data_IF_323563724248
#
_entry.id   IF_323563724248
#
_cell.length_a   1.000
_cell.length_b   1.000
_cell.length_c   1.000
_cell.angle_alpha   90.00
_cell.angle_beta   90.00
_cell.angle_gamma   90.00
#
_symmetry.space_group_name_H-M   'P 1'
#
loop_
_entity.id
_entity.type
_entity.pdbx_description
1 polymer ?
#
# COMPACT_ATOMS: atom_id res chain seq x y z
N UNK A 1 -2.75 -4.70 -21.36
CA UNK A 1 -2.69 -5.00 -20.22
C UNK A 1 -0.88 -5.00 -19.55
N UNK A 2 -0.19 -4.15 -20.12
CA UNK A 2 0.87 -3.39 -19.75
C UNK A 2 1.39 -2.64 -18.65
N UNK A 3 0.47 -1.35 -18.84
CA UNK A 3 0.10 -0.34 -18.05
C UNK A 3 -0.88 -0.25 -16.94
N UNK A 4 -1.63 -1.77 -16.19
CA UNK A 4 -2.68 -1.67 -15.10
C UNK A 4 -1.87 -1.71 -13.96
N UNK A 5 -2.17 -0.53 -13.13
CA UNK A 5 -1.32 -0.23 -12.04
C UNK A 5 -1.27 -1.13 -10.98
N UNK A 6 0.04 -1.06 -10.25
CA UNK A 6 -0.16 -2.36 -9.21
C UNK A 6 -0.75 -2.59 -7.75
N UNK A 7 -1.93 -1.09 -7.81
CA UNK A 7 -2.65 -1.57 -6.76
C UNK A 7 -3.24 -2.46 -6.23
N UNK A 8 -3.55 -3.37 -7.79
CA UNK A 8 -4.37 -4.99 -7.38
C UNK A 8 -3.33 -5.71 -6.81
N UNK A 9 -1.92 -5.69 -6.66
CA UNK A 9 -1.06 -6.23 -6.12
C UNK A 9 -0.55 -5.81 -4.59
N UNK A 10 -0.51 -4.64 -4.37
CA UNK A 10 -0.48 -4.00 -2.65
C UNK A 10 -1.43 -3.48 -1.89
N UNK A 11 -2.72 -2.92 -3.11
CA UNK A 11 -3.26 -2.16 -2.16
C UNK A 11 -3.98 -2.86 -1.17
N UNK A 12 -3.79 -2.36 0.15
CA UNK A 12 -4.60 -2.69 1.33
C UNK A 12 -5.86 -1.96 2.23
N UNK A 13 -6.00 -0.91 1.22
CA UNK A 13 -6.94 0.49 1.90
C UNK A 13 -8.50 0.12 1.35
N UNK A 14 -8.41 -0.71 0.21
CA UNK A 14 -9.90 -1.24 0.25
C UNK A 14 -10.44 -2.57 0.96
N UNK A 15 -11.07 -2.33 1.84
CA UNK A 15 -11.31 -3.68 2.75
C UNK A 15 -12.99 -3.76 3.01
N UNK A 16 -13.43 -4.90 3.31
CA UNK A 16 -14.31 -5.08 3.98
C UNK A 16 -14.15 -6.28 5.29
N UNK A 17 -14.54 -6.01 6.47
CA UNK A 17 -14.03 -6.78 7.48
C UNK A 17 -15.65 -6.79 8.25
N UNK A 18 -15.73 -8.15 8.82
CA UNK A 18 -16.81 -8.42 9.73
C UNK A 18 -16.83 -7.50 10.92
N UNK A 19 -17.55 -6.83 11.96
CA UNK A 19 -17.74 -6.28 12.62
C UNK A 19 -17.04 -6.84 14.29
N UNK A 20 -17.34 -8.19 14.41
CA UNK A 20 -16.99 -9.11 14.98
C UNK A 20 -15.29 -9.34 15.28
N UNK A 21 -14.90 -9.49 13.74
CA UNK A 21 -13.79 -9.88 13.40
C UNK A 21 -13.09 -9.07 13.99
N UNK A 22 -13.19 -7.51 13.77
CA UNK A 22 -12.30 -6.21 13.70
C UNK A 22 -12.12 -5.76 15.58
N UNK A 23 -13.23 -6.57 15.96
CA UNK A 23 -13.43 -6.03 17.47
C UNK A 23 -12.46 -7.17 17.96
N UNK A 24 -12.18 -8.36 17.40
CA UNK A 24 -11.27 -9.48 18.15
C UNK A 24 -10.07 -9.27 18.02
N UNK A 25 -9.64 -8.54 16.95
CA UNK A 25 -8.53 -8.31 16.94
C UNK A 25 -7.81 -6.68 17.65
N UNK A 26 -8.46 -6.75 18.21
CA UNK A 26 -8.68 -4.91 19.12
C UNK A 26 -8.83 -3.71 17.98
N UNK A 27 -9.77 -4.03 17.42
CA UNK A 27 -10.56 -2.80 16.09
C UNK A 27 -9.05 -2.08 15.35
N UNK A 28 -9.34 -0.99 14.70
CA UNK A 28 -8.55 0.21 14.43
C UNK A 28 -7.70 1.03 14.84
N UNK A 29 -7.00 1.35 14.59
CA UNK A 29 -5.85 2.18 15.43
C UNK A 29 -5.92 3.68 15.15
N UNK A 30 -6.47 4.12 15.80
CA UNK A 30 -7.03 5.72 16.02
C UNK A 30 -5.92 6.76 16.21
N UNK A 31 -4.85 6.61 16.49
CA UNK A 31 -3.88 7.13 16.99
C UNK A 31 -2.75 7.37 16.10
N UNK A 32 -2.70 7.28 14.79
CA UNK A 32 -2.29 7.80 13.42
C UNK A 32 -2.79 8.63 12.58
N UNK A 33 -2.59 9.30 12.58
CA UNK A 33 -2.88 11.16 12.22
C UNK A 33 -2.49 11.44 10.63
N UNK A 34 -1.70 10.63 10.26
CA UNK A 34 -1.13 10.93 9.34
C UNK A 34 -1.07 10.06 8.23
N UNK A 35 -0.85 10.25 6.82
CA UNK A 35 -0.73 8.97 5.79
C UNK A 35 0.20 8.00 6.21
N UNK A 36 -0.32 6.67 6.10
CA UNK A 36 0.77 5.75 5.35
C UNK A 36 0.72 4.57 7.07
N UNK A 37 0.74 3.41 6.67
CA UNK A 37 1.24 2.30 7.38
C UNK A 37 -0.26 2.13 8.22
N UNK A 38 -1.12 3.02 8.57
CA UNK A 38 -2.75 2.44 8.78
C UNK A 38 -3.17 0.82 8.17
N UNK A 39 -3.03 0.42 6.79
CA UNK A 39 -4.05 -0.45 6.37
C UNK A 39 -2.92 -1.59 6.00
N UNK A 40 -1.73 -1.40 6.44
CA UNK A 40 -0.92 -2.54 6.45
C UNK A 40 -0.63 -2.93 8.13
N UNK A 41 -1.04 -2.42 9.16
CA UNK A 41 -0.82 -2.05 10.55
C UNK A 41 -2.33 -2.70 10.45
N UNK A 42 -3.33 -2.65 9.87
CA UNK A 42 -5.00 -3.41 10.16
C UNK A 42 -4.34 -4.55 9.70
N UNK A 43 -3.77 -4.88 8.49
CA UNK A 43 -3.84 -6.36 7.65
C UNK A 43 -2.93 -7.22 8.63
N UNK A 44 -1.59 -6.72 9.69
CA UNK A 44 -0.77 -7.40 10.16
C UNK A 44 -1.36 -8.23 11.74
N UNK A 45 -2.34 -7.15 11.62
CA UNK A 45 -3.48 -7.88 12.72
C UNK A 45 -4.09 -8.68 12.43
N UNK A 46 -4.66 -8.93 11.64
CA UNK A 46 -5.17 -9.76 10.88
C UNK A 46 -5.48 -11.07 10.75
N UNK A 47 -3.42 -10.91 10.54
CA UNK A 47 -3.06 -12.35 9.81
C UNK A 47 -2.10 -12.16 11.13
N UNK A 48 -1.99 -11.92 12.20
CA UNK A 48 -1.59 -12.59 13.41
C UNK A 48 -3.06 -13.48 14.25
N UNK A 49 -4.35 -13.14 13.85
CA UNK A 49 -5.20 -13.22 14.48
C UNK A 49 -6.07 -14.83 12.99
N UNK A 50 -5.05 -14.81 12.33
CA UNK A 50 -5.43 -16.05 10.74
C UNK A 50 -5.85 -17.57 11.19
N UNK A 51 -5.65 -17.87 12.90
CA UNK A 51 -6.43 -19.05 13.35
C UNK A 51 -8.02 -18.70 13.58
N UNK A 52 -8.40 -17.85 13.63
CA UNK A 52 -9.50 -17.18 14.05
C UNK A 52 -10.46 -16.47 13.10
N UNK A 53 -9.55 -16.11 12.20
CA UNK A 53 -10.09 -14.95 10.95
C UNK A 53 -9.35 -15.67 10.04
N UNK A 54 -10.67 -15.48 8.89
CA UNK A 54 -10.24 -15.92 7.47
C UNK A 54 -9.65 -14.78 6.49
N UNK A 55 -8.92 -14.47 5.92
CA UNK A 55 -8.36 -13.48 5.14
C UNK A 55 -8.21 -13.89 3.58
N UNK A 56 -8.97 -13.18 2.32
CA UNK A 56 -9.02 -13.33 1.24
C UNK A 56 -9.06 -12.20 0.46
N UNK A 57 -8.12 -12.12 -0.93
CA UNK A 57 -7.99 -11.11 -1.15
C UNK A 57 -8.31 -11.62 -3.14
N UNK A 58 -9.37 -10.57 -3.77
CA UNK A 58 -9.83 -10.73 -4.91
C UNK A 58 -9.67 -9.68 -5.81
N UNK A 59 -9.52 -9.84 -6.75
CA UNK A 59 -9.29 -8.99 -8.07
C UNK A 59 -10.34 -8.42 -8.51
N UNK A 60 -10.88 -7.23 -8.81
CA UNK A 60 -11.80 -6.78 -8.76
C UNK A 60 -11.62 -5.91 -10.90
N UNK A 61 -11.75 -6.83 -11.83
CA UNK A 61 -11.20 -6.48 -13.32
C UNK A 61 -11.94 -5.13 -13.57
N UNK A 62 -13.44 -4.52 -12.87
CA UNK A 62 -13.43 -3.13 -13.44
C UNK A 62 -13.17 -2.28 -12.57
N UNK A 63 -12.26 -2.53 -11.36
CA UNK A 63 -11.96 -1.46 -10.41
C UNK A 63 -10.33 -0.51 -11.28
N UNK A 64 -10.82 0.43 -11.18
CA UNK A 64 -10.12 1.41 -11.80
C UNK A 64 -9.61 2.88 -10.54
N UNK A 65 -8.39 2.29 -10.11
CA UNK A 65 -7.99 3.57 -9.05
C UNK A 65 -7.47 4.86 -9.17
N UNK A 66 -7.89 6.15 -9.56
CA UNK A 66 -7.56 6.87 -10.05
C UNK A 66 -6.48 7.67 -8.66
N UNK A 67 -5.23 7.86 -9.42
CA UNK A 67 -4.08 8.30 -8.45
C UNK A 67 -3.60 9.61 -8.67
N UNK A 68 -3.14 10.30 -7.50
CA UNK A 68 -2.72 11.74 -7.48
C UNK A 68 -1.26 10.97 -7.82
N UNK A 69 0.06 12.17 -7.80
CA UNK A 69 1.27 12.09 -8.32
C UNK A 69 1.24 12.46 -6.18
N UNK A 70 2.46 11.50 -6.29
CA UNK A 70 3.00 11.27 -4.94
C UNK A 70 4.08 12.82 -4.39
N UNK A 71 3.75 13.41 -3.18
CA UNK A 71 4.57 14.37 -2.71
C UNK A 71 4.84 14.14 -1.49
N UNK A 72 6.38 13.24 -1.39
CA UNK A 72 6.98 12.97 -0.66
C UNK A 72 8.03 14.04 0.54
N UNK A 73 7.76 15.02 -0.41
CA UNK A 73 9.30 16.45 0.46
C UNK A 73 7.68 16.80 1.54
N UNK A 74 8.69 16.96 2.26
CA UNK A 74 8.43 17.46 4.21
C UNK A 74 8.05 16.25 4.99
N UNK A 75 7.75 14.96 4.46
CA UNK A 75 7.48 14.20 5.60
C UNK A 75 8.78 14.34 6.22
N UNK A 76 8.67 13.81 7.48
CA UNK A 76 10.10 14.04 8.74
C UNK A 76 10.35 12.79 9.01
N UNK A 77 9.11 11.96 9.05
CA UNK A 77 9.04 10.32 9.78
C UNK A 77 9.76 9.48 8.45
N UNK A 78 10.95 9.26 8.79
CA UNK A 78 12.03 8.15 7.99
C UNK A 78 11.25 6.87 7.35
N UNK A 79 10.03 6.15 8.44
CA UNK A 79 9.19 5.20 7.89
C UNK A 79 8.31 5.58 6.92
N UNK A 80 7.57 6.70 6.92
CA UNK A 80 6.43 7.31 6.35
C UNK A 80 7.50 7.79 4.50
N UNK A 81 8.64 8.42 5.09
CA UNK A 81 9.23 8.92 3.45
C UNK A 81 9.19 7.85 2.99
N UNK A 82 10.03 6.74 3.25
CA UNK A 82 10.38 5.54 2.81
C UNK A 82 9.76 5.33 2.08
N UNK A 83 7.49 4.79 2.60
CA UNK A 83 6.66 4.29 2.46
C UNK A 83 6.09 5.09 1.09
N UNK A 84 6.66 6.39 1.31
CA UNK A 84 5.77 7.15 -0.21
C UNK A 84 6.73 7.10 -0.88
N UNK A 85 7.76 7.21 -1.37
CA UNK A 85 8.98 6.71 -2.22
C UNK A 85 8.31 5.31 -2.64
N UNK A 86 8.10 4.63 -1.88
CA UNK A 86 8.17 2.97 -2.10
C UNK A 86 6.82 2.77 -3.10
N UNK A 87 5.75 3.42 -2.45
CA UNK A 87 4.31 3.35 -2.99
C UNK A 87 4.61 4.50 -4.20
N UNK A 88 5.18 5.55 -4.67
CA UNK A 88 5.37 6.12 -5.63
C UNK A 88 6.06 5.42 -6.93
N UNK A 89 7.20 4.38 -6.55
CA UNK A 89 8.05 3.56 -7.58
C UNK A 89 7.12 2.52 -7.88
N UNK A 90 6.25 1.84 -7.13
CA UNK A 90 5.49 1.18 -7.51
C UNK A 90 3.88 1.65 -8.24
N UNK A 91 3.72 3.01 -8.40
CA UNK A 91 2.65 3.58 -9.31
C UNK A 91 3.16 3.30 -10.68
N UNK A 92 4.60 3.65 -10.62
CA UNK A 92 5.26 3.46 -11.94
C UNK A 92 5.50 2.57 -12.67
N UNK A 93 4.45 1.89 -12.66
CA UNK A 93 4.36 0.37 -13.41
C UNK A 93 4.46 0.15 -14.24
N UNK A 94 5.61 0.08 -15.07
CA UNK A 94 5.74 -1.41 -15.85
C UNK A 94 7.15 -1.61 -15.91
N UNK A 95 7.94 -2.90 -16.15
CA UNK A 95 9.67 -3.30 -16.09
C UNK A 95 9.68 -2.37 -16.40
N UNK A 96 9.65 -1.53 -17.52
CA UNK A 96 10.04 -0.67 -18.48
C UNK A 96 9.94 0.67 -17.75
N UNK A 97 8.91 1.67 -17.10
CA UNK A 97 9.16 2.58 -16.91
C UNK A 97 9.59 2.35 -15.75
N UNK A 98 9.99 1.56 -14.70
CA UNK A 98 11.02 1.35 -13.79
C UNK A 98 11.96 1.51 -13.97
N UNK A 99 12.84 1.01 -15.38
CA UNK A 99 13.79 0.73 -15.77
C UNK A 99 14.57 1.93 -16.26
N UNK A 100 13.43 3.18 -16.69
CA UNK A 100 13.49 4.23 -16.93
C UNK A 100 13.53 5.15 -16.07
N UNK A 101 12.86 5.12 -14.96
CA UNK A 101 13.20 5.67 -13.80
C UNK A 101 14.13 5.96 -12.98
N UNK A 102 14.45 4.79 -12.76
CA UNK A 102 15.83 4.35 -11.98
C UNK A 102 17.11 4.67 -13.02
N UNK A 103 17.33 5.07 -14.19
CA UNK A 103 18.57 5.44 -14.87
C UNK A 103 18.29 6.67 -15.01
N UNK A 104 17.10 7.56 -15.43
CA UNK A 104 16.69 8.94 -15.66
C UNK A 104 17.43 9.60 -14.37
N UNK A 105 16.97 9.00 -12.91
CA UNK A 105 17.28 9.54 -11.73
C UNK A 105 18.30 9.46 -10.83
N UNK A 106 19.63 8.38 -11.79
CA UNK A 106 20.56 8.18 -11.02
C UNK A 106 20.68 7.21 -10.27
N UNK A 107 19.51 6.43 -9.38
CA UNK A 107 19.27 5.77 -8.55
C UNK A 107 20.24 4.61 -8.56
N UNK A 108 20.68 4.03 -9.59
CA UNK A 108 22.19 2.91 -9.61
C UNK A 108 23.39 3.53 -9.53
N UNK A 109 23.93 4.53 -7.89
CA UNK A 109 25.03 4.91 -7.75
C UNK A 109 25.67 3.84 -6.78
N UNK A 110 25.78 2.26 -7.76
CA UNK A 110 26.96 1.12 -6.30
C UNK A 110 28.42 2.39 -6.11
#
# INVERSE_FOLDING_TARGET
>A
HKDSGLFSIYGFGNVAVRKRDLDGIGGWETNNQYWGDEDVNLFQRFVNASAECYIFRAVEPGFKHFYHKKMCNGIKDEVRLKMCYDAEIILLGSQANMVDHIINNELLKL
#
